data_IF_948627028119
#
_entry.id   IF_948627028119
#
_cell.length_a   1.000
_cell.length_b   1.000
_cell.length_c   1.000
_cell.angle_alpha   90.00
_cell.angle_beta   90.00
_cell.angle_gamma   90.00
#
_symmetry.space_group_name_H-M   'P 1'
#
loop_
_entity.id
_entity.type
_entity.pdbx_description
1 polymer ?
#
# COMPACT_ATOMS: atom_id res chain seq x y z
N UNK A 1 -2.51 -11.08 1.25
CA UNK A 1 -1.19 -10.04 1.99
C UNK A 1 -0.71 -9.37 0.57
N UNK A 2 -0.78 -8.01 1.27
CA UNK A 2 0.32 -6.39 0.62
C UNK A 2 1.10 -6.13 1.68
N UNK A 3 2.31 -6.09 1.21
CA UNK A 3 3.07 -5.51 2.17
C UNK A 3 4.03 -4.78 1.14
N UNK A 4 4.80 -3.68 1.62
CA UNK A 4 5.31 -2.63 0.80
C UNK A 4 7.06 -2.82 1.56
N UNK A 5 8.05 -3.06 1.08
CA UNK A 5 9.47 -3.01 1.47
C UNK A 5 10.31 -1.97 0.70
N UNK A 6 11.05 -0.95 1.87
CA UNK A 6 11.27 0.17 1.07
C UNK A 6 12.42 -0.10 1.80
N UNK A 7 13.80 0.36 1.13
CA UNK A 7 15.64 0.30 1.89
C UNK A 7 15.83 1.53 1.10
N UNK A 8 16.95 1.72 1.77
CA UNK A 8 18.47 2.94 1.10
C UNK A 8 19.30 3.28 2.34
N UNK A 9 19.66 4.48 2.34
CA UNK A 9 20.92 4.71 3.33
C UNK A 9 20.30 6.58 3.67
N UNK A 10 19.57 6.20 5.09
CA UNK A 10 19.59 7.51 5.54
C UNK A 10 20.17 8.89 5.19
N UNK A 11 19.62 9.85 4.87
CA UNK A 11 20.54 10.86 4.28
C UNK A 11 20.93 11.45 5.26
N UNK A 12 20.43 11.82 6.49
CA UNK A 12 21.16 12.66 7.55
C UNK A 12 21.92 11.90 8.67
N UNK A 13 22.08 10.87 8.45
CA UNK A 13 22.92 9.67 9.46
C UNK A 13 23.88 8.91 8.61
N UNK A 14 23.78 8.48 7.28
CA UNK A 14 24.64 8.04 6.65
C UNK A 14 24.38 6.13 6.60
N UNK A 15 23.80 5.93 7.72
CA UNK A 15 23.16 4.38 8.24
C UNK A 15 21.75 3.50 7.00
N UNK A 16 22.39 2.19 6.71
CA UNK A 16 21.19 2.17 5.68
C UNK A 16 19.92 1.75 6.69
N UNK A 17 18.67 1.69 6.22
CA UNK A 17 17.39 1.41 7.08
C UNK A 17 16.68 0.14 5.96
N UNK A 18 15.88 -0.47 6.33
CA UNK A 18 15.24 -1.05 5.78
C UNK A 18 13.57 -1.55 6.70
N UNK A 19 12.45 -0.78 6.03
CA UNK A 19 11.20 -0.92 7.01
C UNK A 19 10.16 -1.64 5.77
N UNK A 20 9.44 -2.58 6.78
CA UNK A 20 8.39 -3.37 5.92
C UNK A 20 6.87 -2.96 6.37
N UNK A 21 5.99 -2.23 5.79
CA UNK A 21 4.86 -1.87 5.83
C UNK A 21 3.80 -2.47 5.24
N UNK A 22 2.69 -3.06 6.29
CA UNK A 22 1.65 -3.48 5.66
C UNK A 22 0.94 -2.87 5.25
N UNK A 23 0.31 -3.05 3.87
CA UNK A 23 -0.57 -2.07 3.24
C UNK A 23 -2.31 -3.14 3.70
N UNK A 24 -2.65 -2.24 4.48
CA UNK A 24 -4.04 -2.58 4.63
C UNK A 24 -5.27 -2.26 3.74
N UNK A 25 -5.86 -3.37 3.29
CA UNK A 25 -6.85 -4.19 2.14
C UNK A 25 -8.45 -3.70 2.59
N UNK A 26 -9.55 -3.80 1.97
CA UNK A 26 -10.77 -3.99 2.42
C UNK A 26 -11.31 -5.25 1.87
N UNK A 27 -11.68 -6.01 3.09
CA UNK A 27 -12.56 -6.97 3.01
C UNK A 27 -13.60 -7.47 2.31
N UNK A 28 -14.03 -8.15 1.48
CA UNK A 28 -15.34 -8.20 0.74
C UNK A 28 -16.50 -8.26 1.76
N UNK A 29 -18.24 -7.92 1.00
CA UNK A 29 -18.90 -7.92 1.70
C UNK A 29 -19.46 -9.15 2.63
N UNK A 30 -19.96 -9.47 3.13
CA UNK A 30 -21.10 -11.27 3.31
C UNK A 30 -22.73 -10.84 3.00
N UNK A 31 -23.04 -12.03 3.80
CA UNK A 31 -24.20 -11.93 3.54
C UNK A 31 -25.45 -11.22 4.35
N UNK A 32 -24.60 -10.19 5.44
CA UNK A 32 -25.33 -9.65 5.95
C UNK A 32 -24.76 -8.30 6.49
N UNK A 33 -23.73 -8.05 6.15
CA UNK A 33 -22.66 -7.55 6.63
C UNK A 33 -21.74 -6.74 5.73
N UNK A 34 -21.61 -5.26 5.57
CA UNK A 34 -20.62 -4.60 4.50
C UNK A 34 -18.97 -5.28 4.94
N UNK A 35 -18.34 -5.10 4.41
CA UNK A 35 -16.66 -5.49 4.16
C UNK A 35 -16.07 -4.26 5.07
N UNK A 36 -14.73 -5.28 6.18
CA UNK A 36 -14.36 -4.23 7.04
C UNK A 36 -13.24 -3.68 6.37
N UNK A 37 -13.20 -2.05 6.52
CA UNK A 37 -11.83 -1.64 6.05
C UNK A 37 -11.10 -0.92 6.91
N UNK A 38 -9.53 -1.19 6.01
CA UNK A 38 -8.54 -1.11 6.66
C UNK A 38 -8.14 -1.95 7.28
N UNK A 39 -7.88 -3.05 7.02
CA UNK A 39 -7.44 -4.38 7.81
C UNK A 39 -6.56 -4.81 7.14
N UNK A 40 -5.96 -5.79 8.06
CA UNK A 40 -4.75 -6.76 7.57
C UNK A 40 -5.36 -7.91 7.20
N UNK A 41 -4.51 -9.16 7.01
CA UNK A 41 -4.64 -10.64 6.94
C UNK A 41 -5.51 -10.78 8.64
N UNK A 42 -6.53 -11.82 8.11
CA UNK A 42 -6.82 -12.50 9.12
C UNK A 42 -5.78 -13.85 10.12
N UNK A 43 -4.80 -13.87 9.28
CA UNK A 43 -3.88 -14.74 10.04
C UNK A 43 -3.16 -13.36 11.21
N UNK A 44 -2.74 -12.50 10.97
CA UNK A 44 -2.05 -11.39 11.36
C UNK A 44 -2.38 -10.95 12.62
N UNK A 45 -3.84 -11.09 12.70
CA UNK A 45 -4.23 -10.58 14.37
C UNK A 45 -4.02 -8.89 14.05
N UNK A 46 -4.05 -8.16 15.38
CA UNK A 46 -3.99 -6.98 15.70
C UNK A 46 -2.91 -6.58 14.72
N UNK A 47 -2.66 -6.10 13.57
CA UNK A 47 -1.64 -5.54 12.86
C UNK A 47 -1.57 -4.47 12.88
N UNK A 48 -0.85 -2.90 13.20
CA UNK A 48 -0.87 -1.68 12.91
C UNK A 48 0.61 -1.31 12.48
N UNK A 49 -0.05 -0.21 11.08
CA UNK A 49 1.31 0.65 10.86
C UNK A 49 1.95 1.43 11.98
N UNK A 50 3.14 1.55 11.40
CA UNK A 50 4.22 2.21 12.13
C UNK A 50 3.90 3.65 12.04
N UNK A 51 3.38 4.61 13.07
CA UNK A 51 3.62 5.30 13.85
C UNK A 51 4.34 6.48 12.74
N UNK A 52 3.38 7.10 11.79
CA UNK A 52 4.40 8.04 10.50
C UNK A 52 5.84 8.87 10.79
N UNK A 53 5.33 9.56 12.04
CA UNK A 53 5.87 10.30 12.61
C UNK A 53 7.28 9.36 13.47
N UNK A 54 7.33 7.82 13.46
CA UNK A 54 8.27 7.25 14.24
C UNK A 54 9.38 6.80 12.42
N UNK A 55 8.46 6.64 11.68
CA UNK A 55 8.97 6.22 10.09
C UNK A 55 9.96 7.21 9.80
N UNK A 56 9.48 8.59 9.69
CA UNK A 56 10.29 9.51 9.15
C UNK A 56 11.51 9.87 9.90
N UNK A 57 11.28 9.57 11.40
CA UNK A 57 12.53 9.71 12.11
C UNK A 57 13.68 8.90 11.86
N UNK A 58 13.43 7.61 11.76
CA UNK A 58 14.37 6.29 11.73
C UNK A 58 14.40 6.12 10.38
N UNK A 59 13.77 6.79 9.17
CA UNK A 59 13.90 5.98 7.71
C UNK A 59 14.19 7.54 6.63
N UNK A 60 14.84 7.52 6.01
CA UNK A 60 14.62 8.03 4.86
C UNK A 60 14.09 8.42 3.95
N UNK A 61 12.83 8.63 4.49
CA UNK A 61 11.48 8.98 3.69
C UNK A 61 10.60 9.97 4.47
N UNK A 62 9.71 10.25 3.75
CA UNK A 62 8.40 11.20 4.32
C UNK A 62 7.20 10.73 3.74
N UNK A 63 6.47 10.25 4.90
CA UNK A 63 5.11 9.95 4.66
C UNK A 63 4.13 11.04 4.02
N UNK A 64 3.70 11.54 3.00
CA UNK A 64 3.02 12.68 2.12
C UNK A 64 1.63 12.05 2.54
N UNK A 65 1.13 10.96 2.51
CA UNK A 65 -0.19 10.51 2.73
C UNK A 65 -0.57 9.12 3.09
N UNK A 66 -1.14 9.11 4.36
CA UNK A 66 -1.99 7.61 4.65
C UNK A 66 -3.28 7.86 4.95
N UNK A 67 -4.24 7.24 4.12
CA UNK A 67 -5.47 7.51 3.70
C UNK A 67 -6.57 6.57 3.35
N UNK A 68 -7.41 6.53 3.43
CA UNK A 68 -7.93 5.28 3.12
C UNK A 68 -8.18 5.37 1.60
N UNK A 69 -8.33 4.05 0.87
CA UNK A 69 -8.59 4.15 -0.48
C UNK A 69 -9.71 5.20 -1.23
N UNK A 70 -9.80 6.36 -1.68
CA UNK A 70 -11.16 6.56 -2.43
C UNK A 70 -11.73 5.76 -3.59
N UNK A 71 -10.57 5.04 -4.05
CA UNK A 71 -11.57 4.20 -4.78
C UNK A 71 -13.09 3.23 -4.40
N UNK A 72 -14.18 2.80 -4.70
CA UNK A 72 -14.78 2.38 -3.83
C UNK A 72 -14.11 0.60 -3.86
N UNK A 73 -15.02 0.05 -2.43
CA UNK A 73 -14.49 -1.69 -2.34
C UNK A 73 -15.16 -2.71 -3.26
N UNK A 74 -16.10 -2.19 -3.95
CA UNK A 74 -16.95 -2.94 -4.75
C UNK A 74 -18.18 -3.11 -3.96
N UNK A 75 -19.11 -1.75 -4.79
CA UNK A 75 -20.57 -1.63 -4.63
C UNK A 75 -21.55 -3.18 -4.70
N UNK A 76 -22.75 -3.05 -3.71
CA UNK A 76 -24.02 -4.01 -3.92
C UNK A 76 -24.47 -4.14 -2.93
N UNK A 77 -25.43 -5.49 -2.28
CA UNK A 77 -26.34 -5.14 -1.45
C UNK A 77 -26.23 -4.92 -0.08
N UNK A 78 -24.17 -5.61 0.10
CA UNK A 78 -23.30 -5.40 1.04
C UNK A 78 -22.04 -4.79 0.39
N UNK A 79 -21.54 -3.80 0.96
CA UNK A 79 -20.19 -3.09 0.28
C UNK A 79 -19.00 -3.55 0.61
N UNK A 80 -18.47 -3.98 -0.41
CA UNK A 80 -17.11 -4.13 0.37
C UNK A 80 -16.25 -3.34 1.08
N UNK A 81 -14.82 -3.54 1.64
CA UNK A 81 -14.76 -2.62 2.82
C UNK A 81 -13.57 -1.67 1.86
N UNK A 82 -13.11 -0.47 2.24
CA UNK A 82 -11.75 0.15 1.22
C UNK A 82 -10.88 -0.04 2.02
N UNK A 83 -9.88 -0.13 1.48
CA UNK A 83 -8.36 -0.02 1.12
C UNK A 83 -7.63 1.04 1.69
N UNK A 84 -6.57 1.24 1.98
CA UNK A 84 -5.23 2.53 2.35
C UNK A 84 -4.73 3.01 0.78
N UNK A 85 -4.68 4.42 1.12
CA UNK A 85 -3.09 4.78 -0.05
C UNK A 85 -2.59 5.05 0.72
N UNK A 86 -1.03 4.97 0.48
CA UNK A 86 0.21 5.38 1.34
C UNK A 86 1.25 6.05 0.54
N UNK A 87 1.59 7.58 0.21
CA UNK A 87 2.20 8.36 -0.48
C UNK A 87 3.12 8.35 0.22
N UNK A 88 4.83 7.78 -0.20
CA UNK A 88 6.12 7.65 0.65
C UNK A 88 6.81 8.58 -0.42
N UNK A 89 7.89 9.87 0.25
CA UNK A 89 8.71 10.53 -0.75
C UNK A 89 9.84 10.34 0.06
N UNK A 90 10.75 9.40 -0.62
CA UNK A 90 12.14 8.71 -0.52
C UNK A 90 13.16 10.22 -0.49
N UNK A 91 13.96 10.09 0.67
CA UNK A 91 14.81 11.23 0.95
C UNK A 91 15.73 11.28 0.26
N UNK A 92 16.36 10.58 -0.46
CA UNK A 92 17.91 10.03 -0.51
C UNK A 92 18.00 9.29 -1.78
N UNK A 93 18.80 9.37 -2.78
CA UNK A 93 18.88 8.81 -3.72
C UNK A 93 19.51 7.06 -3.34
N UNK A 94 19.13 6.28 -4.31
CA UNK A 94 19.53 4.76 -4.22
C UNK A 94 18.95 3.90 -3.31
N UNK A 95 17.84 3.74 -3.13
CA UNK A 95 16.81 3.10 -2.37
C UNK A 95 16.32 2.08 -3.59
N UNK A 96 15.64 1.29 -2.72
CA UNK A 96 14.60 0.20 -3.22
C UNK A 96 13.85 -0.10 -2.89
N UNK A 97 12.68 -0.44 -3.86
CA UNK A 97 11.42 -0.67 -3.14
C UNK A 97 10.67 -2.26 -3.90
N UNK A 98 10.35 -3.17 -2.75
CA UNK A 98 9.63 -4.71 -3.23
C UNK A 98 8.31 -4.14 -2.76
N UNK A 99 7.16 -4.66 -3.69
CA UNK A 99 5.66 -4.61 -3.56
C UNK A 99 5.30 -6.30 -3.32
N UNK A 100 4.91 -6.69 -2.26
CA UNK A 100 3.83 -8.16 -2.23
C UNK A 100 2.65 -7.81 -2.58
N UNK A 101 2.12 -7.58 -3.74
CA UNK A 101 0.81 -7.02 -3.88
C UNK A 101 0.23 -8.32 -4.82
N UNK A 102 -1.59 -8.51 -4.40
CA UNK A 102 -2.29 -9.53 -4.80
C UNK A 102 -3.30 -8.52 -5.44
N UNK A 103 -3.94 -9.10 -6.25
CA UNK A 103 -5.12 -8.18 -6.90
C UNK A 103 -4.68 -7.25 -8.01
N UNK A 104 -3.73 -7.31 -8.18
CA UNK A 104 -3.66 -5.88 -9.02
C UNK A 104 -3.71 -5.99 -10.56
N UNK A 105 -4.06 -7.31 -11.13
CA UNK A 105 -4.50 -7.98 -12.63
C UNK A 105 -5.80 -8.07 -12.36
N UNK A 106 -6.29 -9.10 -11.48
CA UNK A 106 -7.68 -9.38 -11.41
C UNK A 106 -8.06 -8.78 -10.27
N UNK A 107 -8.51 -7.90 -9.94
CA UNK A 107 -9.27 -7.39 -9.30
C UNK A 107 -10.30 -7.78 -8.60
N UNK A 108 -10.58 -7.71 -6.93
CA UNK A 108 -11.71 -8.79 -6.23
C UNK A 108 -12.87 -8.96 -6.86
N UNK A 109 -13.34 -9.31 -7.15
CA UNK A 109 -14.49 -9.56 -7.57
C UNK A 109 -15.76 -10.10 -7.08
N UNK A 110 -17.16 -9.14 -7.51
CA UNK A 110 -17.90 -9.10 -7.11
C UNK A 110 -19.19 -10.74 -6.79
N UNK A 111 -19.78 -11.11 -5.95
CA UNK A 111 -20.41 -12.29 -6.17
C UNK A 111 -22.18 -11.69 -5.87
N UNK A 112 -22.85 -12.55 -6.25
CA UNK A 112 -24.54 -12.61 -6.16
C UNK A 112 -24.51 -11.16 -6.71
N UNK A 113 -24.20 -10.73 -8.09
CA UNK A 113 -24.44 -9.44 -8.42
C UNK A 113 -23.69 -8.38 -7.74
N UNK A 114 -22.89 -8.50 -7.18
CA UNK A 114 -22.33 -7.47 -6.49
C UNK A 114 -21.41 -6.81 -7.99
N UNK A 115 -20.85 -5.59 -7.22
CA UNK A 115 -19.92 -4.97 -8.46
C UNK A 115 -18.14 -5.21 -7.58
N UNK A 116 -17.07 -5.48 -8.94
CA UNK A 116 -15.53 -5.60 -8.94
C UNK A 116 -15.18 -4.31 -7.51
N UNK A 117 -14.41 -5.23 -6.44
CA UNK A 117 -13.62 -3.92 -6.28
C UNK A 117 -12.74 -3.39 -6.89
N UNK A 118 -11.52 -2.18 -6.46
CA UNK A 118 -10.55 -2.29 -7.39
C UNK A 118 -9.47 -2.19 -7.00
N UNK A 119 -8.43 -2.58 -8.05
CA UNK A 119 -7.27 -3.47 -8.41
C UNK A 119 -6.02 -2.49 -7.00
N UNK A 120 -5.17 -3.26 -7.13
CA UNK A 120 -4.03 -3.16 -6.37
C UNK A 120 -3.12 -2.25 -7.39
N UNK A 121 -2.23 -1.57 -6.92
CA UNK A 121 -1.35 -0.78 -7.96
C UNK A 121 -0.20 -0.02 -7.15
N UNK A 122 0.87 0.15 -7.49
CA UNK A 122 2.16 0.96 -6.99
C UNK A 122 2.23 2.04 -8.15
N UNK A 123 2.62 2.84 -7.74
CA UNK A 123 2.79 4.21 -8.56
C UNK A 123 3.93 5.34 -8.37
N UNK A 124 5.18 4.93 -9.31
CA UNK A 124 6.09 5.65 -8.88
C UNK A 124 5.92 6.93 -9.79
N UNK A 125 6.46 7.97 -9.15
CA UNK A 125 6.47 9.65 -9.75
C UNK A 125 7.73 9.89 -9.62
N UNK A 126 8.81 10.17 -10.52
CA UNK A 126 9.88 11.12 -10.84
C UNK A 126 10.04 12.05 -10.69
N UNK A 127 11.19 12.51 -10.42
CA UNK A 127 11.52 14.14 -10.24
C UNK A 127 11.66 14.77 -11.46
N UNK A 128 11.09 14.22 -12.86
CA UNK A 128 11.42 14.81 -13.97
C UNK A 128 9.80 14.60 -14.40
N UNK A 129 8.61 14.29 -13.57
CA UNK A 129 7.27 14.07 -13.68
C UNK A 129 7.06 12.93 -14.25
N UNK A 130 7.78 12.10 -14.79
CA UNK A 130 7.35 10.50 -15.28
C UNK A 130 6.60 9.75 -13.91
N UNK A 131 5.61 8.77 -14.83
CA UNK A 131 4.68 8.86 -14.12
C UNK A 131 4.83 7.13 -14.44
N UNK A 132 5.25 6.08 -13.63
CA UNK A 132 5.28 4.51 -13.78
C UNK A 132 4.37 3.91 -12.58
N UNK A 133 3.07 3.34 -13.63
CA UNK A 133 2.61 1.96 -12.83
C UNK A 133 2.77 0.51 -12.77
N UNK A 134 2.89 0.06 -11.68
CA UNK A 134 3.55 -1.20 -11.52
C UNK A 134 1.93 -2.01 -10.99
N UNK A 135 2.35 -3.31 -11.41
CA UNK A 135 1.09 -4.23 -10.69
C UNK A 135 1.85 -4.81 -9.71
N UNK A 136 3.13 -5.24 -9.29
CA UNK A 136 4.29 -5.75 -8.26
C UNK A 136 5.84 -5.28 -8.67
N UNK A 137 6.26 -4.98 -7.68
CA UNK A 137 7.79 -4.70 -8.14
C UNK A 137 8.21 -5.91 -7.12
N UNK A 138 9.68 -6.43 -7.44
CA UNK A 138 10.66 -6.85 -6.63
C UNK A 138 11.98 -6.02 -6.53
N UNK A 139 12.79 -6.08 -5.90
CA UNK A 139 13.96 -5.31 -5.91
C UNK A 139 14.55 -3.98 -6.98
N UNK A 140 13.18 -3.38 -6.99
CA UNK A 140 13.52 -2.19 -8.01
C UNK A 140 14.18 -0.74 -7.56
N UNK A 141 14.59 -0.86 -8.28
CA UNK A 141 15.76 0.44 -7.82
C UNK A 141 15.17 1.98 -8.09
N UNK A 142 15.36 2.95 -7.05
CA UNK A 142 14.77 3.73 -7.12
C UNK A 142 15.81 4.81 -7.09
N UNK A 143 16.51 5.65 -8.44
CA UNK A 143 16.83 6.39 -8.98
C UNK A 143 16.16 7.60 -8.77
N UNK A 144 17.07 8.74 -8.31
CA UNK A 144 16.58 10.11 -8.74
C UNK A 144 16.63 10.24 -10.33
#
# INVERSE_FOLDING_TARGET
MCATVLGGIHPDTGRPYTIVEPQLGGWGGHAINDGSTAVFSGFHGMTFNCPVEINEARNGLFVERLELNPDPGGEGRQRGGKGIRADYRIRAAGGFLTCFYTRSKFPPWGLAGGLDGSPNYVEIRRADGTVERHAEMTNFGLKQ
#
